data_IF_099132475671
#
_entry.id   IF_099132475671
#
_cell.length_a   1.000
_cell.length_b   1.000
_cell.length_c   1.000
_cell.angle_alpha   90.00
_cell.angle_beta   90.00
_cell.angle_gamma   90.00
#
_symmetry.space_group_name_H-M   'P 1'
#
loop_
_entity.id
_entity.type
_entity.pdbx_description
1 polymer ?
#
# COMPACT_ATOMS: atom_id res chain seq x y z
N UNK A 1 14.43 -15.46 -5.48
CA UNK A 1 13.29 -16.18 -6.87
C UNK A 1 12.46 -17.14 -6.31
N UNK A 2 11.29 -16.79 -5.64
CA UNK A 2 10.25 -17.41 -5.22
C UNK A 2 9.47 -17.90 -5.64
N UNK A 3 9.29 -18.00 -7.18
CA UNK A 3 8.29 -18.19 -7.77
C UNK A 3 7.22 -17.66 -7.58
N UNK A 4 6.91 -16.34 -7.22
CA UNK A 4 5.89 -15.24 -7.51
C UNK A 4 6.26 -14.24 -7.53
N UNK A 5 5.02 -13.53 -8.70
CA UNK A 5 5.08 -12.68 -9.75
C UNK A 5 5.13 -11.27 -8.70
N UNK A 6 5.45 -10.14 -8.94
CA UNK A 6 5.66 -8.92 -8.62
C UNK A 6 5.21 -7.75 -9.45
N UNK A 7 4.28 -6.77 -9.39
CA UNK A 7 3.72 -5.97 -9.90
C UNK A 7 3.80 -4.57 -9.21
N UNK A 8 4.71 -3.56 -9.74
CA UNK A 8 4.69 -2.50 -9.07
C UNK A 8 4.23 -1.06 -9.73
N UNK A 9 3.59 -0.45 -9.36
CA UNK A 9 2.34 0.65 -9.52
C UNK A 9 3.05 1.83 -9.43
N UNK A 10 2.98 2.91 -9.81
CA UNK A 10 3.51 4.03 -9.49
C UNK A 10 5.11 4.22 -9.46
N UNK A 11 5.95 4.61 -8.29
CA UNK A 11 7.07 4.54 -7.75
C UNK A 11 8.31 3.50 -7.20
N UNK A 12 6.77 2.53 -7.39
CA UNK A 12 7.61 1.40 -6.15
C UNK A 12 8.88 0.92 -6.96
N UNK A 13 9.02 0.50 -8.25
CA UNK A 13 9.85 0.22 -8.87
C UNK A 13 11.60 1.03 -8.50
N UNK A 14 11.41 2.38 -8.44
CA UNK A 14 12.68 3.09 -8.60
C UNK A 14 13.12 2.68 -7.17
N UNK A 15 12.15 2.64 -6.26
CA UNK A 15 12.39 2.43 -4.61
C UNK A 15 13.56 1.16 -4.45
N UNK A 16 13.22 0.07 -5.31
CA UNK A 16 13.55 -0.71 -5.17
C UNK A 16 15.17 -1.10 -6.26
N UNK A 17 14.83 -0.02 -7.37
CA UNK A 17 15.82 -0.16 -7.90
C UNK A 17 15.91 -1.19 -9.28
N UNK A 18 14.92 -2.12 -9.23
CA UNK A 18 14.35 -2.46 -10.40
C UNK A 18 14.53 -4.03 -9.59
N UNK A 19 14.60 -4.38 -8.44
CA UNK A 19 14.84 -5.65 -8.16
C UNK A 19 13.64 -6.38 -7.75
N UNK A 20 13.68 -7.89 -7.94
CA UNK A 20 12.54 -8.60 -7.84
C UNK A 20 11.37 -7.98 -8.19
N UNK A 21 11.01 -6.97 -9.24
CA UNK A 21 10.30 -6.52 -9.95
C UNK A 21 9.53 -7.24 -11.13
N UNK A 22 8.78 -7.73 -11.47
CA UNK A 22 8.91 -8.47 -13.11
C UNK A 22 7.64 -7.76 -13.61
N UNK A 23 6.95 -6.49 -13.62
CA UNK A 23 6.02 -5.98 -14.00
C UNK A 23 6.12 -4.44 -13.88
N UNK A 24 6.35 -3.40 -14.30
CA UNK A 24 6.08 -2.05 -13.72
C UNK A 24 5.46 -1.23 -14.25
N UNK A 25 4.31 -0.56 -13.59
CA UNK A 25 3.12 -0.01 -13.98
C UNK A 25 3.61 1.73 -13.88
N UNK A 26 3.52 2.66 -14.57
CA UNK A 26 3.98 3.82 -14.11
C UNK A 26 2.59 4.98 -14.77
N UNK A 27 2.11 5.59 -13.57
CA UNK A 27 1.29 6.66 -13.92
C UNK A 27 0.93 8.11 -13.75
N UNK A 28 0.72 9.02 -14.37
CA UNK A 28 0.57 10.20 -14.13
C UNK A 28 0.46 11.43 -13.11
N UNK A 29 -0.69 10.30 -12.77
CA UNK A 29 -1.71 10.94 -11.44
C UNK A 29 -2.01 9.55 -10.16
N UNK A 30 -2.61 10.01 -9.47
CA UNK A 30 -2.94 8.26 -8.68
C UNK A 30 -4.80 7.70 -9.66
N UNK A 31 -5.03 8.54 -10.29
CA UNK A 31 -6.61 8.49 -11.30
C UNK A 31 -5.96 7.36 -11.95
N UNK A 32 -4.76 7.27 -12.50
CA UNK A 32 -4.52 6.36 -13.52
C UNK A 32 -3.79 5.04 -12.92
N UNK A 33 -2.92 5.65 -11.87
CA UNK A 33 -2.34 4.24 -11.24
C UNK A 33 -3.65 3.80 -10.36
N UNK A 34 -4.53 3.74 -9.92
CA UNK A 34 -5.94 3.88 -9.48
C UNK A 34 -6.49 2.44 -10.64
N UNK A 35 -6.35 2.85 -11.75
CA UNK A 35 -7.25 2.34 -12.90
C UNK A 35 -6.03 1.00 -12.86
N UNK A 36 -4.75 1.64 -13.33
CA UNK A 36 -4.16 0.24 -13.04
C UNK A 36 -4.10 -0.74 -11.88
N UNK A 37 -4.76 -0.44 -10.60
CA UNK A 37 -4.98 -0.94 -9.48
C UNK A 37 -5.74 -1.87 -9.99
N UNK A 38 -6.97 -1.36 -10.68
CA UNK A 38 -8.47 -2.65 -10.65
C UNK A 38 -8.09 -2.98 -11.85
N UNK A 39 -7.38 -3.05 -13.25
CA UNK A 39 -7.11 -3.76 -14.36
C UNK A 39 -5.82 -4.77 -13.50
N UNK A 40 -4.96 -4.64 -12.76
CA UNK A 40 -4.71 -5.63 -12.56
C UNK A 40 -4.63 -7.13 -11.63
N UNK A 41 -5.57 -6.36 -10.07
CA UNK A 41 -6.26 -6.86 -9.63
C UNK A 41 -6.83 -8.15 -10.15
N UNK A 42 -7.72 -7.17 -11.79
CA UNK A 42 -8.59 -8.07 -12.46
C UNK A 42 -8.17 -9.20 -13.24
N UNK A 43 -6.61 -9.35 -13.54
CA UNK A 43 -5.95 -9.95 -14.07
C UNK A 43 -4.53 -10.60 -13.06
N UNK A 44 -4.95 -10.70 -12.40
CA UNK A 44 -3.40 -11.14 -11.00
C UNK A 44 -4.13 -12.90 -10.70
N UNK A 45 -3.26 -13.82 -11.36
CA UNK A 45 -3.10 -14.99 -10.68
C UNK A 45 -2.39 -15.44 -9.06
N UNK A 46 -2.44 -16.29 -8.95
CA UNK A 46 -2.53 -16.94 -7.56
C UNK A 46 -0.62 -16.93 -7.40
N UNK A 47 -0.30 -16.40 -6.31
CA UNK A 47 1.03 -15.90 -5.89
C UNK A 47 1.18 -14.75 -6.80
N UNK A 48 0.84 -14.01 -6.89
CA UNK A 48 0.70 -12.31 -7.01
C UNK A 48 0.99 -11.61 -6.10
N UNK A 49 1.98 -10.43 -6.01
CA UNK A 49 1.45 -9.34 -5.23
C UNK A 49 2.15 -8.32 -6.13
N UNK A 50 0.89 -7.43 -5.69
CA UNK A 50 0.82 -5.98 -6.58
C UNK A 50 0.52 -5.17 -5.68
N UNK A 51 1.90 -4.38 -5.67
CA UNK A 51 2.60 -3.24 -4.40
C UNK A 51 2.27 -1.66 -5.37
N UNK A 52 1.23 -0.81 -5.01
CA UNK A 52 0.70 -0.06 -5.43
C UNK A 52 1.31 1.50 -4.40
N UNK A 53 1.90 2.47 -4.72
CA UNK A 53 2.13 3.87 -4.27
C UNK A 53 1.56 5.11 -4.75
N UNK A 54 0.37 5.49 -4.09
CA UNK A 54 -0.78 6.78 -4.13
C UNK A 54 0.22 8.07 -3.82
N UNK A 55 0.92 8.72 -4.93
CA UNK A 55 2.04 9.60 -4.35
C UNK A 55 1.19 11.36 -4.12
N UNK A 56 0.09 10.99 -4.86
CA UNK A 56 -0.51 12.65 -4.63
C UNK A 56 -0.54 13.32 -3.37
N UNK A 57 -0.59 12.39 -2.11
CA UNK A 57 -1.10 12.66 -0.50
C UNK A 57 0.00 13.21 -0.26
N UNK A 58 0.79 12.78 -0.77
CA UNK A 58 2.00 13.63 -0.41
C UNK A 58 2.39 14.85 -1.22
N UNK A 59 3.16 14.59 -2.63
CA UNK A 59 3.42 15.52 -3.38
C UNK A 59 2.47 16.90 -3.68
N UNK A 60 1.53 16.64 -3.79
CA UNK A 60 0.31 17.38 -4.25
C UNK A 60 -0.51 18.11 -3.06
N UNK A 61 -0.64 17.29 -2.28
CA UNK A 61 -1.39 18.26 -0.51
C UNK A 61 -0.52 18.24 0.55
N UNK A 62 0.09 17.39 0.97
CA UNK A 62 1.39 16.97 1.89
C UNK A 62 1.85 17.82 2.26
N UNK A 63 2.52 18.41 1.31
CA UNK A 63 4.01 19.03 0.97
C UNK A 63 3.50 20.60 0.77
N UNK A 64 2.42 20.69 0.41
CA UNK A 64 1.71 22.06 -0.50
C UNK A 64 0.82 23.03 0.52
N UNK A 65 0.58 21.79 1.96
CA UNK A 65 -0.60 21.89 3.11
C UNK A 65 -1.22 22.28 2.84
N UNK A 66 -2.03 21.69 1.56
CA UNK A 66 -3.33 22.00 1.03
C UNK A 66 -4.37 20.98 2.17
N UNK A 67 -5.22 21.22 2.84
CA UNK A 67 -5.23 20.54 3.83
C UNK A 67 -6.96 20.09 3.47
N UNK A 68 -7.28 20.57 1.97
CA UNK A 68 -8.82 20.40 1.63
C UNK A 68 -8.74 19.60 0.31
N UNK A 69 -7.26 20.01 -0.46
CA UNK A 69 -6.99 18.78 -1.37
C UNK A 69 -6.62 17.48 -0.56
N UNK A 70 -6.22 17.22 0.43
CA UNK A 70 -6.03 16.30 1.42
C UNK A 70 -6.95 15.67 1.27
N UNK A 71 -8.30 16.18 1.88
CA UNK A 71 -9.50 15.72 2.31
C UNK A 71 -10.10 15.00 1.36
N UNK A 72 -10.16 15.63 0.22
CA UNK A 72 -10.88 15.20 -1.04
C UNK A 72 -10.32 14.25 -1.42
N UNK A 73 -8.69 14.01 -1.33
CA UNK A 73 -8.23 12.57 -2.05
C UNK A 73 -8.27 11.59 -0.87
N UNK A 74 -8.20 11.42 0.06
CA UNK A 74 -8.92 10.56 1.46
C UNK A 74 -10.17 10.05 0.95
N UNK A 75 -11.37 11.27 0.75
CA UNK A 75 -12.65 10.34 0.27
C UNK A 75 -12.83 9.79 -1.26
N UNK A 76 -11.83 10.45 -1.85
CA UNK A 76 -11.89 9.93 -3.44
C UNK A 76 -11.43 8.52 -2.88
N UNK A 77 -10.29 8.54 -2.24
CA UNK A 77 -9.69 7.25 -2.31
C UNK A 77 -10.57 5.98 -1.62
N UNK A 78 -11.21 6.59 -0.57
CA UNK A 78 -12.03 5.52 0.07
C UNK A 78 -13.53 5.08 -1.11
N UNK A 79 -13.90 5.88 -1.65
CA UNK A 79 -14.89 5.54 -2.63
C UNK A 79 -14.25 4.62 -3.43
N UNK A 80 -12.80 4.42 -4.07
CA UNK A 80 -12.20 3.65 -5.21
C UNK A 80 -11.75 2.27 -4.24
N UNK A 81 -11.68 2.57 -2.74
CA UNK A 81 -11.58 0.72 -2.00
C UNK A 81 -12.60 0.52 -1.81
N UNK A 82 -13.67 0.98 -1.90
CA UNK A 82 -14.90 0.30 -1.62
C UNK A 82 -15.28 0.03 -3.16
N UNK A 83 -14.96 -0.15 -4.09
CA UNK A 83 -15.31 -0.63 -5.05
C UNK A 83 -13.44 -1.63 -5.45
N UNK A 84 -12.46 -1.69 -4.98
CA UNK A 84 -11.26 -2.36 -5.19
C UNK A 84 -11.96 -3.51 -4.49
N UNK A 85 -12.37 -3.76 -3.06
CA UNK A 85 -12.74 -4.68 -2.36
C UNK A 85 -13.86 -5.88 -2.23
N UNK A 86 -14.71 -5.10 -3.66
CA UNK A 86 -15.95 -6.05 -4.36
C UNK A 86 -15.09 -7.17 -5.37
N UNK A 87 -13.81 -6.83 -5.83
CA UNK A 87 -13.44 -7.10 -6.70
C UNK A 87 -12.40 -8.17 -6.12
N UNK A 88 -11.42 -8.10 -4.82
CA UNK A 88 -11.03 -9.30 -4.21
C UNK A 88 -11.64 -10.61 -3.88
N UNK A 89 -11.00 -11.24 -4.19
CA UNK A 89 -11.20 -12.85 -3.46
C UNK A 89 -11.29 -13.39 -2.33
N UNK A 90 -11.94 -13.94 -1.79
CA UNK A 90 -11.94 -14.88 -0.80
C UNK A 90 -10.03 -14.93 0.15
N UNK A 91 -9.66 -15.30 -1.07
CA UNK A 91 -8.08 -15.69 -0.45
C UNK A 91 -6.97 -14.56 -0.91
N UNK A 92 -7.46 -13.70 -1.50
CA UNK A 92 -6.79 -12.02 -1.50
C UNK A 92 -6.73 -11.59 -0.02
N UNK A 93 -5.11 -10.98 0.23
CA UNK A 93 -4.99 -9.91 1.56
C UNK A 93 -4.96 -8.61 0.61
N UNK A 94 -5.51 -8.11 1.25
CA UNK A 94 -5.08 -6.26 1.45
C UNK A 94 -4.58 -5.88 2.26
N UNK A 95 -3.56 -5.17 2.43
CA UNK A 95 -3.08 -4.05 3.17
C UNK A 95 -2.87 -2.83 2.73
N UNK A 96 -3.17 -1.90 3.59
CA UNK A 96 -2.95 -0.77 3.09
C UNK A 96 -2.32 0.22 4.68
N UNK A 97 -1.24 1.18 3.57
CA UNK A 97 -0.31 1.38 5.20
C UNK A 97 0.19 2.70 4.33
N UNK A 98 1.04 3.77 5.17
CA UNK A 98 1.59 4.88 4.14
C UNK A 98 3.30 4.43 4.83
N UNK A 99 4.31 5.27 4.38
CA UNK A 99 5.44 5.36 4.60
C UNK A 99 6.07 6.14 5.59
N UNK A 100 5.28 6.89 5.82
CA UNK A 100 5.69 8.19 6.45
C UNK A 100 4.26 9.55 7.39
N UNK A 101 4.17 10.24 7.57
CA UNK A 101 3.31 10.97 7.83
C UNK A 101 3.23 12.01 7.51
N UNK A 102 2.69 12.94 6.43
CA UNK A 102 2.26 14.47 6.17
C UNK A 102 1.53 15.04 6.24
N UNK A 103 1.09 16.20 7.90
CA UNK A 103 -0.03 16.69 8.37
C UNK A 103 0.32 18.10 7.44
N UNK A 104 -0.93 17.93 6.28
CA UNK A 104 -1.36 19.30 5.46
C UNK A 104 -1.52 20.32 6.57
N UNK A 105 -1.64 20.30 7.93
CA UNK A 105 -2.03 21.43 8.65
C UNK A 105 -0.35 21.88 9.76
N UNK A 106 0.48 21.51 9.45
CA UNK A 106 1.93 21.47 9.71
C UNK A 106 2.04 22.66 9.28
N UNK A 107 3.60 23.40 10.04
CA UNK A 107 4.03 24.48 9.98
C UNK A 107 5.36 24.19 8.60
N UNK A 108 5.31 24.41 7.53
CA UNK A 108 6.67 24.27 6.59
C UNK A 108 6.76 23.64 5.60
N UNK A 109 7.27 22.63 4.67
CA UNK A 109 6.87 21.81 3.73
C UNK A 109 7.53 20.21 4.15
N UNK A 110 8.33 20.51 5.28
CA UNK A 110 8.90 18.63 5.53
C UNK A 110 7.80 17.62 5.69
N UNK A 111 7.98 16.70 5.85
CA UNK A 111 7.21 15.21 6.38
C UNK A 111 7.48 15.36 8.14
N UNK A 112 6.01 14.79 8.50
CA UNK A 112 5.14 14.88 9.91
C UNK A 112 6.02 13.62 10.42
N UNK A 113 5.69 13.57 12.23
CA UNK A 113 5.93 12.17 12.93
C UNK A 113 4.89 11.46 13.11
N UNK A 114 3.83 11.80 12.36
CA UNK A 114 2.25 10.94 12.72
C UNK A 114 2.45 9.51 12.53
N UNK A 115 1.64 8.65 13.31
CA UNK A 115 1.74 7.04 13.19
C UNK A 115 0.91 7.05 11.98
N UNK A 116 1.20 6.16 10.86
CA UNK A 116 0.18 5.55 9.71
C UNK A 116 -0.28 4.47 10.33
N UNK A 117 -1.29 4.59 9.54
CA UNK A 117 -2.73 3.48 9.61
C UNK A 117 -1.75 2.67 8.93
N UNK A 118 -2.24 1.28 9.59
CA UNK A 118 -2.30 -0.02 9.06
C UNK A 118 -3.74 -0.72 9.13
N UNK A 119 -4.43 -1.06 8.06
CA UNK A 119 -5.83 -1.92 7.31
C UNK A 119 -5.51 -2.64 6.77
N UNK A 120 -6.14 -4.08 7.26
CA UNK A 120 -5.74 -5.54 6.94
C UNK A 120 -7.43 -5.60 6.30
N UNK A 121 -7.21 -6.28 5.15
CA UNK A 121 -8.27 -7.11 4.64
C UNK A 121 -8.38 -8.43 3.97
N UNK A 122 -9.08 -9.52 4.62
CA UNK A 122 -8.74 -11.09 4.19
C UNK A 122 -8.30 -11.72 4.73
N UNK A 123 -7.71 -11.17 6.14
CA UNK A 123 -7.43 -12.63 7.14
C UNK A 123 -7.61 -11.92 8.68
N UNK A 124 -8.33 -12.47 9.36
CA UNK A 124 -8.65 -12.63 10.42
C UNK A 124 -9.79 -11.52 10.75
N UNK A 125 -10.44 -11.04 11.58
CA UNK A 125 -11.07 -9.93 12.64
C UNK A 125 -10.82 -9.48 13.40
N UNK A 126 -9.98 -9.31 13.73
CA UNK A 126 -8.97 -8.24 15.13
C UNK A 126 -8.51 -7.13 15.32
N UNK A 127 -7.83 -6.50 16.11
CA UNK A 127 -7.24 -5.32 16.68
C UNK A 127 -6.05 -5.22 16.37
N UNK A 128 -5.12 -4.66 15.49
CA UNK A 128 -3.57 -4.61 15.65
C UNK A 128 -3.55 -2.85 16.67
N UNK A 129 -2.33 -3.55 17.55
CA UNK A 129 -1.88 -2.41 18.46
C UNK A 129 -0.89 -1.89 17.37
N UNK A 130 -0.25 -0.99 18.59
CA UNK A 130 1.27 -0.08 17.20
C UNK A 130 2.08 -1.85 16.94
N UNK A 131 1.83 -1.59 16.12
CA UNK A 131 3.01 -2.78 15.34
C UNK A 131 4.60 -1.62 14.56
N UNK A 132 5.26 -2.56 14.85
CA UNK A 132 6.80 -1.89 13.31
C UNK A 132 6.36 -1.85 12.43
N UNK A 133 6.96 -0.84 11.39
CA UNK A 133 6.78 -1.06 9.95
C UNK A 133 7.91 -2.36 9.48
N UNK A 134 8.33 -3.02 10.13
CA UNK A 134 8.66 -4.32 9.24
C UNK A 134 8.15 -5.33 9.31
N UNK A 135 6.87 -5.09 10.40
CA UNK A 135 5.84 -5.89 10.58
C UNK A 135 4.94 -6.30 9.19
N UNK A 136 4.68 -5.50 8.41
CA UNK A 136 3.92 -5.58 7.32
C UNK A 136 4.36 -6.35 6.11
N UNK A 137 6.13 -6.24 6.33
CA UNK A 137 6.71 -7.07 5.49
C UNK A 137 6.97 -8.29 5.35
N UNK A 138 7.07 -8.92 7.11
CA UNK A 138 6.82 -9.92 7.61
C UNK A 138 5.79 -10.72 7.34
N UNK A 139 4.58 -10.21 7.40
CA UNK A 139 3.04 -10.48 7.29
C UNK A 139 2.75 -10.90 6.01
N UNK A 140 3.07 -9.94 4.79
CA UNK A 140 3.00 -9.96 3.51
C UNK A 140 4.07 -11.35 2.65
N UNK A 141 5.04 -11.63 3.63
CA UNK A 141 6.02 -12.75 3.48
C UNK A 141 5.64 -13.86 3.84
N UNK A 142 4.64 -14.34 5.14
CA UNK A 142 3.92 -15.15 5.75
C UNK A 142 2.90 -15.92 4.54
N UNK A 143 2.01 -14.61 4.34
CA UNK A 143 0.86 -14.87 3.87
C UNK A 143 1.40 -15.37 2.40
N UNK A 144 2.35 -14.79 1.70
CA UNK A 144 3.00 -15.34 0.26
C UNK A 144 3.91 -16.65 0.66
N UNK A 145 3.97 -17.04 1.57
CA UNK A 145 4.88 -18.75 2.20
C UNK A 145 6.49 -18.70 1.54
N UNK A 146 7.11 -17.05 2.15
CA UNK A 146 8.19 -17.22 1.64
C UNK A 146 9.33 -16.63 2.72
N UNK A 147 10.31 -16.95 2.32
CA UNK A 147 11.37 -16.94 3.73
C UNK A 147 11.05 -14.66 4.15
N UNK A 148 11.00 -14.54 5.42
CA UNK A 148 11.47 -13.33 6.06
C UNK A 148 12.89 -12.95 6.49
N UNK A 149 13.83 -12.62 6.29
CA UNK A 149 14.98 -12.46 6.57
C UNK A 149 15.11 -10.77 7.31
N UNK A 150 14.53 -10.39 7.69
CA UNK A 150 13.98 -8.70 8.25
C UNK A 150 13.66 -9.24 9.92
N UNK A 151 13.87 -8.07 10.55
CA UNK A 151 13.63 -8.24 12.28
C UNK A 151 12.00 -8.49 12.64
N UNK A 152 11.18 -7.85 11.70
CA UNK A 152 10.10 -7.66 11.70
C UNK A 152 9.16 -8.95 12.23
N UNK A 153 8.13 -8.80 12.57
CA UNK A 153 7.30 -10.28 13.28
C UNK A 153 6.01 -10.26 12.31
N UNK A 154 5.38 -11.18 11.95
CA UNK A 154 3.89 -11.12 10.86
C UNK A 154 3.13 -11.09 12.29
N UNK A 155 1.78 -9.85 12.17
CA UNK A 155 0.89 -9.24 12.70
C UNK A 155 -0.36 -10.58 12.74
N UNK A 156 -0.10 -11.37 11.88
CA UNK A 156 -1.58 -11.99 11.38
C UNK A 156 -1.82 -13.59 12.45
N UNK A 157 -0.82 -13.49 13.59
CA UNK A 157 -1.51 -14.22 14.84
C UNK A 157 -2.11 -13.28 15.88
N UNK A 158 -2.37 -12.35 15.24
CA UNK A 158 -3.18 -11.11 16.49
C UNK A 158 -4.10 -10.05 15.53
N UNK A 159 -4.70 -10.73 14.67
CA UNK A 159 -5.69 -10.77 14.14
C UNK A 159 -7.06 -12.20 13.75
#
# INVERSE_FOLDING_TARGET
NANKTVCAIGKINDIFSGKGIDQVLKGRNDSELMKQLFEQVSLAKKDSLIFANFVEFDSEYGHRRDVNGYAKALEWFDEKLGLLLKRLSPDDLLVITADHGNDPTWSGTDHTRERVPVLVSGKGNGSLDLINFSDVGASIAEFMGVPYQGEGKSFFSDL
#
